data_IF_281712937606
#
_entry.id   IF_281712937606
#
_cell.length_a   1.000
_cell.length_b   1.000
_cell.length_c   1.000
_cell.angle_alpha   90.00
_cell.angle_beta   90.00
_cell.angle_gamma   90.00
#
_symmetry.space_group_name_H-M   'P 1'
#
loop_
_entity.id
_entity.type
_entity.pdbx_description
1 polymer ?
#
# COMPACT_ATOMS: atom_id res chain seq x y z
N UNK A 1 -37.63 -21.99 -18.24
CA UNK A 1 -37.09 -21.12 -17.01
C UNK A 1 -35.93 -21.09 -16.98
N UNK A 2 -35.18 -19.31 -17.56
CA UNK A 2 -33.83 -18.92 -17.61
C UNK A 2 -34.01 -18.54 -15.91
N UNK A 3 -32.66 -19.64 -15.40
CA UNK A 3 -31.78 -18.95 -14.86
C UNK A 3 -31.20 -17.56 -15.29
N UNK A 4 -31.59 -16.46 -14.50
CA UNK A 4 -30.69 -15.07 -13.92
C UNK A 4 -29.65 -14.79 -13.25
N UNK A 5 -28.87 -15.39 -13.29
CA UNK A 5 -27.11 -15.74 -12.43
C UNK A 5 -27.43 -14.08 -12.47
N UNK A 6 -27.84 -12.83 -11.58
CA UNK A 6 -27.07 -11.82 -11.19
C UNK A 6 -25.90 -12.03 -10.94
N UNK A 7 -25.03 -11.46 -11.87
CA UNK A 7 -23.95 -11.28 -12.09
C UNK A 7 -23.11 -10.03 -10.67
N UNK A 8 -23.02 -10.67 -9.53
CA UNK A 8 -22.73 -9.76 -8.25
C UNK A 8 -21.85 -9.06 -8.53
N UNK A 9 -21.30 -7.92 -8.07
CA UNK A 9 -20.76 -6.77 -8.24
C UNK A 9 -19.27 -7.01 -7.53
N UNK A 10 -18.38 -6.64 -7.78
CA UNK A 10 -16.87 -7.07 -7.57
C UNK A 10 -16.72 -6.28 -6.10
N UNK A 11 -17.50 -5.31 -5.92
CA UNK A 11 -17.81 -4.40 -4.55
C UNK A 11 -18.50 -5.53 -3.65
N UNK A 12 -19.50 -6.27 -3.81
CA UNK A 12 -20.10 -7.25 -2.94
C UNK A 12 -19.50 -8.48 -2.53
N UNK A 13 -18.69 -9.15 -3.45
CA UNK A 13 -17.80 -10.32 -3.03
C UNK A 13 -16.70 -9.73 -2.24
N UNK A 14 -15.91 -8.48 -1.99
CA UNK A 14 -14.66 -7.75 -1.34
C UNK A 14 -15.70 -7.65 0.08
N UNK A 15 -17.19 -6.94 0.02
CA UNK A 15 -17.73 -6.62 1.20
C UNK A 15 -18.13 -7.97 1.66
N UNK A 16 -17.79 -9.48 1.41
CA UNK A 16 -17.95 -10.86 1.73
C UNK A 16 -16.97 -11.38 2.70
N UNK A 17 -15.81 -10.44 1.73
CA UNK A 17 -14.61 -11.66 1.88
C UNK A 17 -13.75 -10.78 3.55
N UNK A 18 -13.83 -9.42 3.15
CA UNK A 18 -12.79 -8.62 3.96
C UNK A 18 -13.97 -7.83 5.20
N UNK A 19 -13.48 -6.64 6.37
CA UNK A 19 -14.11 -6.17 6.99
C UNK A 19 -13.31 -4.43 6.81
N UNK A 20 -12.27 -4.82 6.27
CA UNK A 20 -11.49 -3.65 6.29
C UNK A 20 -10.46 -3.64 5.12
N UNK A 21 -9.97 -2.44 3.93
CA UNK A 21 -9.68 -2.66 2.77
C UNK A 21 -8.36 -1.82 2.54
N UNK A 22 -7.23 -1.73 2.68
CA UNK A 22 -6.15 -0.45 2.08
C UNK A 22 -5.33 -1.21 0.87
N UNK A 23 -5.09 0.26 0.18
CA UNK A 23 -4.28 -0.18 -0.98
C UNK A 23 -2.69 0.53 -0.78
N UNK A 24 -1.97 0.16 -1.21
CA UNK A 24 -0.62 0.19 -0.70
C UNK A 24 -0.07 0.28 -1.95
N UNK A 25 0.69 1.16 -2.46
CA UNK A 25 1.66 1.41 -3.98
C UNK A 25 2.94 1.90 -3.61
N UNK A 26 3.83 2.01 -4.46
CA UNK A 26 5.10 2.31 -3.90
C UNK A 26 5.47 3.02 -5.22
N UNK A 27 5.71 4.71 -5.15
CA UNK A 27 6.41 5.46 -6.51
C UNK A 27 7.82 5.19 -6.37
N UNK A 28 8.99 4.94 -7.36
CA UNK A 28 10.20 5.08 -7.30
C UNK A 28 11.01 6.39 -8.31
N UNK A 29 11.26 7.40 -7.42
CA UNK A 29 12.19 8.26 -8.61
C UNK A 29 13.45 7.53 -9.67
N UNK A 30 12.58 7.11 -10.90
CA UNK A 30 13.88 6.42 -12.09
C UNK A 30 15.21 7.13 -12.23
N UNK A 31 15.75 6.41 -12.36
CA UNK A 31 17.31 6.75 -13.09
C UNK A 31 17.05 7.60 -14.19
N UNK A 32 17.33 8.73 -14.81
CA UNK A 32 18.73 9.23 -13.90
C UNK A 32 18.56 10.24 -12.48
N UNK A 33 17.53 10.55 -12.55
CA UNK A 33 17.11 11.29 -11.34
C UNK A 33 17.07 10.71 -9.76
N UNK A 34 18.53 10.12 -9.88
CA UNK A 34 18.09 9.66 -8.20
C UNK A 34 19.14 11.14 -7.26
N UNK A 35 18.21 11.53 -6.63
CA UNK A 35 18.59 12.83 -5.54
C UNK A 35 19.54 12.72 -4.74
N UNK A 36 20.72 12.99 -5.02
CA UNK A 36 21.61 13.28 -4.25
C UNK A 36 22.54 11.80 -4.68
N UNK A 37 22.52 11.32 -5.39
CA UNK A 37 23.19 9.71 -5.69
C UNK A 37 22.40 8.42 -4.81
N UNK A 38 20.98 8.91 -3.86
CA UNK A 38 20.64 8.08 -3.57
C UNK A 38 18.97 7.66 -4.13
N UNK A 39 18.90 6.32 -4.27
CA UNK A 39 17.41 5.83 -5.07
C UNK A 39 15.95 6.39 -4.13
N UNK A 40 15.26 6.78 -4.33
CA UNK A 40 14.03 7.48 -3.60
C UNK A 40 12.93 6.60 -3.77
N UNK A 41 12.23 6.11 -3.23
CA UNK A 41 10.33 5.44 -3.41
C UNK A 41 9.66 6.25 -2.36
N UNK A 42 8.80 6.10 -2.92
CA UNK A 42 7.07 6.80 -1.76
C UNK A 42 6.24 5.41 -1.72
N UNK A 43 5.91 4.75 -0.69
CA UNK A 43 5.45 3.82 -0.47
C UNK A 43 3.97 4.95 -0.14
N UNK A 44 2.71 4.80 -0.78
CA UNK A 44 1.88 5.55 -0.05
C UNK A 44 0.70 4.56 0.40
N UNK A 45 -0.69 4.55 1.21
CA UNK A 45 -1.34 3.84 1.53
C UNK A 45 -2.62 4.50 1.72
N UNK A 46 -3.78 4.16 1.23
CA UNK A 46 -5.45 4.31 1.41
C UNK A 46 -6.49 3.18 2.18
N UNK A 47 -6.99 3.74 2.65
CA UNK A 47 -8.10 2.71 3.41
C UNK A 47 -9.43 3.10 3.37
N UNK A 48 -10.80 2.20 3.12
CA UNK A 48 -11.92 2.59 3.53
C UNK A 48 -12.21 2.30 5.49
N UNK A 49 -12.02 3.77 6.09
CA UNK A 49 -12.45 3.95 6.98
C UNK A 49 -13.68 3.59 7.50
N UNK A 50 -14.92 3.56 6.70
CA UNK A 50 -16.24 3.05 6.80
C UNK A 50 -16.67 1.64 7.04
N UNK A 51 -17.27 1.25 7.56
CA UNK A 51 -18.06 -0.46 7.49
C UNK A 51 -18.25 -0.81 5.77
N UNK A 52 -17.55 -2.10 5.59
CA UNK A 52 -17.56 -2.41 4.13
C UNK A 52 -19.04 -2.62 3.89
N UNK A 53 -19.88 -3.22 4.81
CA UNK A 53 -21.41 -3.42 4.93
C UNK A 53 -22.25 -2.44 4.78
N UNK A 54 -22.16 -0.51 5.03
CA UNK A 54 -22.78 0.14 4.73
C UNK A 54 -21.71 1.28 3.63
N UNK A 55 -21.08 0.50 2.87
CA UNK A 55 -20.15 1.73 1.92
C UNK A 55 -21.73 2.44 0.71
N UNK A 56 -21.42 3.65 0.59
CA UNK A 56 -22.22 4.23 -0.32
C UNK A 56 -21.58 3.75 -1.29
N UNK A 57 -22.03 4.14 -2.32
CA UNK A 57 -21.60 3.60 -4.14
C UNK A 57 -20.46 4.60 -4.18
N UNK A 58 -20.35 6.08 -3.86
CA UNK A 58 -19.69 7.24 -4.02
C UNK A 58 -18.31 6.93 -3.20
N UNK A 59 -18.22 6.04 -2.08
CA UNK A 59 -17.48 6.13 -1.41
C UNK A 59 -15.84 6.43 -2.04
N UNK A 60 -14.71 6.72 -1.01
CA UNK A 60 -13.44 7.17 -1.49
C UNK A 60 -12.62 6.38 -0.24
N UNK A 61 -11.70 6.05 -1.08
CA UNK A 61 -10.40 5.73 0.42
C UNK A 61 -9.92 7.24 0.93
N UNK A 62 -9.23 7.01 2.00
CA UNK A 62 -9.00 7.85 2.97
C UNK A 62 -7.49 7.66 2.75
N UNK A 63 -6.78 8.92 2.96
CA UNK A 63 -5.20 8.82 3.32
C UNK A 63 -5.03 8.35 4.69
N UNK A 64 -4.12 7.27 4.44
CA UNK A 64 -3.51 6.30 6.24
C UNK A 64 -2.04 6.40 6.35
N UNK A 65 -2.07 6.45 5.67
CA UNK A 65 0.32 6.70 5.65
C UNK A 65 0.79 6.72 4.31
N UNK A 66 1.91 7.61 4.78
CA UNK A 66 3.66 7.47 3.83
C UNK A 66 4.05 7.21 3.98
N UNK A 67 5.41 6.85 3.71
CA UNK A 67 6.64 6.22 3.66
C UNK A 67 7.75 6.64 2.92
N UNK A 68 8.75 7.72 3.03
CA UNK A 68 9.91 7.71 2.29
C UNK A 68 10.55 6.34 2.37
N UNK A 69 11.28 5.83 1.51
CA UNK A 69 12.18 4.77 1.28
C UNK A 69 13.50 5.24 0.90
N UNK A 70 14.59 5.65 1.48
CA UNK A 70 15.60 5.55 1.09
C UNK A 70 16.64 4.87 0.69
N UNK A 71 17.52 4.26 -0.15
CA UNK A 71 18.74 3.70 -1.17
C UNK A 71 18.30 2.00 -0.48
N UNK A 72 17.24 1.48 -0.93
CA UNK A 72 16.95 0.24 -0.29
C UNK A 72 17.84 -0.95 -1.04
N UNK A 73 19.01 0.04 -2.04
CA UNK A 73 19.97 -1.01 -2.49
C UNK A 73 19.11 -0.83 -4.70
N UNK A 74 20.28 -1.26 -5.57
CA UNK A 74 20.38 -1.23 -6.59
C UNK A 74 19.62 -2.39 -7.42
N UNK A 75 19.45 -3.37 -6.64
CA UNK A 75 18.46 -4.25 -6.93
C UNK A 75 17.32 -5.02 -6.46
N UNK A 76 16.81 -4.16 -5.39
CA UNK A 76 15.64 -4.34 -4.26
C UNK A 76 14.56 -3.50 -4.89
N UNK A 77 13.35 -4.57 -4.97
CA UNK A 77 12.26 -3.92 -5.09
C UNK A 77 11.92 -3.37 -3.83
N UNK A 78 11.08 -1.90 -3.96
CA UNK A 78 11.06 -1.51 -2.60
C UNK A 78 9.47 -1.45 -2.41
N UNK A 79 8.59 -2.19 -3.30
CA UNK A 79 7.09 -2.58 -3.41
C UNK A 79 7.03 -3.31 -2.07
N UNK A 80 7.46 -4.92 -1.79
CA UNK A 80 7.24 -5.92 -1.04
C UNK A 80 8.07 -4.58 0.23
N UNK A 81 9.07 -3.96 0.80
CA UNK A 81 9.20 -3.14 1.80
C UNK A 81 8.21 -1.92 2.07
N UNK A 82 7.34 -1.60 1.07
CA UNK A 82 6.55 -0.59 1.61
C UNK A 82 5.17 -1.39 2.15
N UNK A 83 5.19 -2.51 1.74
CA UNK A 83 3.57 -3.76 2.01
C UNK A 83 4.36 -3.68 3.37
N UNK A 84 5.52 -4.42 4.04
CA UNK A 84 5.78 -4.57 5.17
C UNK A 84 6.00 -2.88 6.38
N UNK A 85 5.85 -2.00 5.67
CA UNK A 85 6.01 -0.95 6.65
C UNK A 85 4.25 -0.95 7.15
N UNK A 86 3.38 -0.87 6.07
CA UNK A 86 2.27 -0.85 5.94
C UNK A 86 1.60 -1.82 7.09
N UNK A 87 1.77 -3.22 6.49
CA UNK A 87 1.28 -3.94 7.13
C UNK A 87 1.51 -4.24 8.57
N UNK A 88 2.68 -3.92 9.31
CA UNK A 88 3.31 -3.68 10.79
C UNK A 88 2.78 -2.59 11.14
N UNK A 89 2.47 -1.55 10.26
CA UNK A 89 1.57 -0.70 11.75
C UNK A 89 -0.03 -1.61 11.10
N UNK A 90 -0.20 -1.97 10.81
CA UNK A 90 -1.13 -1.83 10.61
C UNK A 90 -1.75 -3.78 11.73
N UNK A 91 -0.59 -4.21 12.23
CA UNK A 91 -0.58 -5.33 13.40
C UNK A 91 -0.29 -4.34 14.34
N UNK A 92 -0.14 -3.73 14.98
CA UNK A 92 -0.15 -2.58 15.79
C UNK A 92 -1.64 -2.06 16.60
N UNK A 93 -2.59 -2.13 15.59
CA UNK A 93 -3.99 -1.07 15.83
C UNK A 93 -4.38 -2.56 16.20
N UNK A 94 -5.33 -2.41 17.07
CA UNK A 94 -6.19 -3.36 18.04
C UNK A 94 -7.30 -3.85 17.62
N UNK A 95 -7.88 -2.41 17.02
CA UNK A 95 -9.20 -2.89 16.56
C UNK A 95 -9.35 -3.28 14.91
N UNK A 96 -8.14 -3.83 14.67
CA UNK A 96 -7.78 -4.52 13.20
C UNK A 96 -7.69 -6.07 13.11
N UNK A 97 -6.67 -6.70 14.56
CA UNK A 97 -6.47 -8.17 14.96
C UNK A 97 -7.57 -8.76 14.59
N UNK A 98 -8.80 -8.81 15.00
CA UNK A 98 -9.62 -9.79 14.44
C UNK A 98 -10.78 -9.34 13.23
N UNK A 99 -9.90 -8.85 12.34
CA UNK A 99 -11.12 -8.38 10.24
C UNK A 99 -10.20 -9.41 9.85
N UNK A 100 -11.07 -9.26 9.14
CA UNK A 100 -10.50 -9.80 7.75
C UNK A 100 -9.85 -8.87 7.10
N UNK A 101 -8.59 -8.69 6.78
CA UNK A 101 -7.91 -7.44 6.20
C UNK A 101 -7.65 -7.90 4.85
N UNK A 102 -7.95 -6.98 4.05
CA UNK A 102 -7.69 -7.12 2.14
C UNK A 102 -6.56 -6.31 2.09
N UNK A 103 -5.77 -6.61 1.61
CA UNK A 103 -4.65 -5.37 1.30
C UNK A 103 -4.26 -5.50 -0.29
N UNK A 104 -4.42 -4.32 -0.76
CA UNK A 104 -4.76 -4.40 -2.58
C UNK A 104 -3.19 -3.44 -2.91
N UNK A 105 -2.68 -4.80 -3.72
CA UNK A 105 -1.31 -4.22 -4.13
C UNK A 105 -1.45 -4.34 -5.59
N UNK A 106 -0.34 -3.87 -6.59
CA UNK A 106 -0.28 -3.80 -7.82
C UNK A 106 1.06 -4.62 -8.38
N UNK A 107 1.57 -5.58 -7.50
CA UNK A 107 2.78 -5.79 -8.00
C UNK A 107 2.89 -7.35 -7.43
N UNK A 108 3.61 -8.29 -7.97
CA UNK A 108 3.82 -9.40 -7.54
C UNK A 108 2.93 -10.42 -7.82
N UNK A 109 1.78 -10.34 -8.70
CA UNK A 109 1.17 -10.88 -9.09
C UNK A 109 0.82 -12.81 -8.83
N UNK A 110 2.38 -13.08 -9.27
CA UNK A 110 2.73 -14.52 -9.35
C UNK A 110 2.82 -14.96 -8.12
N UNK A 111 3.17 -14.57 -6.93
CA UNK A 111 3.55 -14.64 -5.78
C UNK A 111 2.89 -14.72 -4.75
N UNK A 112 1.53 -13.82 -5.05
CA UNK A 112 0.08 -13.50 -3.98
C UNK A 112 -0.70 -14.97 -3.54
N UNK A 113 -0.56 -16.25 -4.69
CA UNK A 113 -1.02 -16.97 -4.11
C UNK A 113 -0.66 -17.75 -2.51
N UNK A 114 0.92 -17.88 -3.29
CA UNK A 114 1.85 -18.46 -1.92
C UNK A 114 2.30 -17.55 -1.06
N UNK A 115 1.73 -16.41 -1.08
CA UNK A 115 2.23 -15.69 -0.12
C UNK A 115 0.68 -15.39 0.87
N UNK A 116 -0.13 -16.11 0.08
CA UNK A 116 -1.23 -15.60 1.06
C UNK A 116 -1.75 -17.09 1.46
N UNK A 117 -1.63 -18.14 0.86
CA UNK A 117 -1.50 -19.54 1.42
C UNK A 117 -0.22 -19.81 2.33
N UNK A 118 0.57 -18.85 2.89
CA UNK A 118 1.82 -18.73 3.98
C UNK A 118 2.81 -20.42 3.22
N UNK A 119 3.21 -19.65 2.20
CA UNK A 119 4.15 -20.93 1.53
C UNK A 119 5.42 -20.51 1.54
N UNK A 120 5.33 -19.39 1.23
CA UNK A 120 6.61 -17.75 1.26
C UNK A 120 6.67 -16.88 1.89
N UNK A 121 7.32 -15.97 2.50
CA UNK A 121 7.59 -15.06 3.25
C UNK A 121 6.90 -14.15 1.93
N UNK A 122 6.45 -12.84 2.57
CA UNK A 122 5.89 -11.79 1.35
C UNK A 122 7.05 -10.76 1.75
N UNK A 123 7.95 -10.82 2.93
CA UNK A 123 9.26 -9.65 2.91
C UNK A 123 10.14 -10.28 3.54
N UNK A 124 11.27 -10.59 3.07
CA UNK A 124 12.46 -11.12 3.99
C UNK A 124 12.15 -12.22 4.72
N UNK A 125 12.02 -12.61 6.01
CA UNK A 125 11.97 -13.52 6.41
C UNK A 125 10.10 -13.47 7.18
N UNK A 126 9.43 -12.69 6.82
CA UNK A 126 8.01 -12.60 7.30
C UNK A 126 6.98 -12.63 6.74
N UNK A 127 5.95 -13.76 7.44
CA UNK A 127 4.91 -14.17 6.63
C UNK A 127 3.86 -13.34 7.10
N UNK A 128 2.42 -13.34 5.90
CA UNK A 128 1.82 -12.51 6.15
C UNK A 128 0.44 -13.11 7.17
N UNK A 129 0.58 -11.75 7.89
CA UNK A 129 -0.74 -12.25 8.61
C UNK A 129 -1.94 -12.79 9.08
N UNK A 130 -2.32 -13.87 9.67
CA UNK A 130 -3.19 -14.89 9.62
C UNK A 130 -4.70 -14.11 9.21
N UNK A 131 -5.46 -12.84 9.73
CA UNK A 131 -5.96 -12.65 9.02
C UNK A 131 -6.08 -11.45 7.91
N UNK A 132 -5.02 -11.35 7.10
CA UNK A 132 -4.46 -10.29 6.19
C UNK A 132 -4.69 -11.46 4.70
N UNK A 133 -5.39 -10.82 3.84
CA UNK A 133 -5.04 -11.70 2.40
C UNK A 133 -4.40 -10.45 1.39
N UNK A 134 -3.91 -10.61 0.68
CA UNK A 134 -2.98 -9.58 -0.32
C UNK A 134 -3.99 -9.96 -1.47
N UNK A 135 -4.22 -9.06 -2.02
CA UNK A 135 -5.11 -8.57 -3.39
C UNK A 135 -4.73 -7.70 -4.52
N UNK A 136 -4.38 -8.46 -5.54
CA UNK A 136 -3.94 -7.92 -6.90
C UNK A 136 -4.68 -7.06 -7.43
N UNK A 137 -4.50 -5.61 -7.64
CA UNK A 137 -5.57 -5.24 -8.65
C UNK A 137 -4.26 -4.19 -9.59
N UNK A 138 -4.93 -3.88 -10.42
CA UNK A 138 -4.11 -3.40 -11.66
C UNK A 138 -4.96 -2.48 -12.45
N UNK A 139 -4.71 -1.24 -12.58
CA UNK A 139 -4.54 0.22 -12.43
C UNK A 139 -5.37 -0.09 -14.73
N UNK A 140 -4.73 -1.10 -15.30
CA UNK A 140 -4.77 -1.00 -16.74
C UNK A 140 -6.49 -1.95 -17.16
N UNK A 141 -7.05 -2.38 -15.76
CA UNK A 141 -7.82 -3.30 -16.25
C UNK A 141 -9.44 -2.12 -16.05
N UNK A 142 -10.35 -2.39 -16.36
CA UNK A 142 -11.87 -1.28 -16.74
C UNK A 142 -11.87 -1.10 -14.59
N UNK A 143 -12.45 0.15 -14.56
CA UNK A 143 -12.91 1.16 -12.95
C UNK A 143 -13.27 0.30 -12.38
N UNK A 144 -12.38 -0.53 -11.81
CA UNK A 144 -13.25 -1.52 -10.15
C UNK A 144 -12.71 -0.86 -9.00
N UNK A 145 -13.38 -0.90 -8.11
CA UNK A 145 -13.40 -0.27 -6.63
C UNK A 145 -12.05 -0.47 -6.36
N UNK A 146 -10.99 -1.36 -6.43
CA UNK A 146 -9.80 -1.88 -6.20
C UNK A 146 -8.72 -0.54 -7.05
N UNK A 147 -9.09 -0.20 -7.81
CA UNK A 147 -8.31 0.15 -9.05
C UNK A 147 -8.22 2.11 -8.49
N UNK A 148 -9.36 2.54 -8.11
CA UNK A 148 -9.69 3.85 -7.74
C UNK A 148 -8.73 4.29 -6.07
N UNK A 149 -8.98 2.95 -5.05
CA UNK A 149 -7.96 3.27 -4.05
C UNK A 149 -6.43 3.26 -4.75
N UNK A 150 -5.92 2.33 -5.69
CA UNK A 150 -4.66 2.58 -5.88
C UNK A 150 -4.64 3.63 -6.52
N UNK A 151 -5.76 4.08 -7.59
CA UNK A 151 -4.93 5.58 -7.94
C UNK A 151 -4.65 6.73 -7.04
N UNK A 152 -5.72 6.40 -6.11
CA UNK A 152 -5.63 7.53 -4.77
C UNK A 152 -3.85 7.36 -4.01
N UNK A 153 -3.54 6.47 -3.92
CA UNK A 153 -2.10 6.06 -3.58
C UNK A 153 -1.13 6.71 -4.62
N UNK A 154 -1.43 6.38 -5.71
CA UNK A 154 0.05 6.73 -6.56
C UNK A 154 -0.29 8.14 -6.55
N UNK A 155 -1.46 8.89 -6.21
CA UNK A 155 -1.21 10.67 -6.24
C UNK A 155 -0.05 11.16 -5.30
N UNK A 156 -0.91 10.36 -4.23
CA UNK A 156 0.06 10.28 -3.14
C UNK A 156 1.02 10.23 -2.91
N UNK A 157 1.66 9.22 -3.43
CA UNK A 157 3.47 8.80 -3.39
C UNK A 157 3.96 10.32 -4.55
N UNK A 158 3.23 10.68 -5.82
CA UNK A 158 3.48 11.79 -6.19
C UNK A 158 3.65 13.18 -5.30
N UNK A 159 2.78 13.30 -4.77
CA UNK A 159 2.88 14.28 -3.89
C UNK A 159 4.08 14.33 -2.98
N UNK A 160 4.33 13.22 -2.20
CA UNK A 160 5.29 12.62 -1.60
C UNK A 160 6.61 12.85 -2.49
N UNK A 161 6.60 12.46 -3.12
CA UNK A 161 7.91 12.60 -4.45
C UNK A 161 8.17 14.02 -4.31
N UNK A 162 7.46 14.85 -4.99
CA UNK A 162 7.02 15.90 -5.22
C UNK A 162 7.35 17.08 -4.04
N UNK A 163 7.11 16.82 -2.90
CA UNK A 163 7.46 17.30 -1.63
C UNK A 163 8.85 16.59 -0.93
N UNK A 164 9.80 15.67 -1.51
CA UNK A 164 10.36 15.83 -1.12
C UNK A 164 11.87 15.99 -1.69
N UNK A 165 11.53 16.73 -3.10
CA UNK A 165 12.53 17.40 -4.42
C UNK A 165 12.46 18.31 -3.99
N UNK A 166 11.71 19.25 -3.11
CA UNK A 166 11.82 20.39 -2.53
C UNK A 166 12.81 20.65 -1.83
N UNK A 167 12.78 19.66 -0.59
CA UNK A 167 13.21 19.65 0.46
C UNK A 167 14.65 18.67 0.54
N UNK A 168 14.83 18.24 -0.53
CA UNK A 168 15.89 17.21 -0.08
C UNK A 168 16.88 17.71 0.32
N UNK A 169 17.78 18.44 -0.23
CA UNK A 169 19.07 19.37 0.42
C UNK A 169 19.37 19.39 2.41
N UNK A 170 18.48 19.35 2.80
CA UNK A 170 18.18 19.90 4.02
C UNK A 170 17.70 18.81 4.83
N UNK A 171 16.52 17.88 4.24
CA UNK A 171 16.25 16.82 4.84
C UNK A 171 17.02 15.59 4.90
N UNK A 172 17.74 15.23 3.56
CA UNK A 172 18.55 13.87 4.02
C UNK A 172 19.41 13.87 5.34
N UNK A 173 19.89 15.19 5.54
CA UNK A 173 20.62 14.96 6.74
C UNK A 173 20.33 14.74 7.89
N UNK A 174 18.97 15.64 8.11
CA UNK A 174 17.79 15.37 9.44
C UNK A 174 17.16 13.70 9.58
N UNK A 175 17.12 13.42 8.57
CA UNK A 175 16.43 12.20 8.66
C UNK A 175 16.78 11.38 9.66
N UNK A 176 15.67 10.43 10.54
CA UNK A 176 16.57 9.40 11.55
C UNK A 176 15.20 8.53 11.16
N UNK A 177 15.23 7.77 10.34
CA UNK A 177 14.25 6.75 9.71
C UNK A 177 14.34 5.15 10.41
N UNK A 178 13.86 4.15 10.41
CA UNK A 178 13.95 3.12 10.95
C UNK A 178 14.60 2.28 9.65
N UNK A 179 15.60 1.29 10.10
CA UNK A 179 16.78 0.69 9.05
C UNK A 179 16.00 -0.87 8.97
N UNK A 180 15.86 -0.81 7.29
CA UNK A 180 15.90 -2.24 6.71
C UNK A 180 16.49 -2.50 5.45
N UNK A 181 17.44 -3.32 6.16
CA UNK A 181 19.18 -3.83 5.54
C UNK A 181 19.42 -2.25 5.25
N UNK A 182 20.19 -2.01 4.08
CA UNK A 182 20.41 -0.40 3.64
C UNK A 182 19.52 0.44 3.06
N UNK A 183 18.13 0.28 3.48
CA UNK A 183 17.43 1.00 3.42
C UNK A 183 17.33 1.90 4.37
N UNK A 184 16.42 3.50 4.42
CA UNK A 184 16.22 3.90 5.82
C UNK A 184 14.67 4.67 5.05
N UNK A 185 13.66 4.23 5.90
CA UNK A 185 12.44 4.36 5.88
C UNK A 185 11.56 5.28 7.11
N UNK A 186 10.91 6.38 6.72
CA UNK A 186 10.82 7.42 7.24
C UNK A 186 9.13 7.73 7.32
N UNK A 187 8.54 7.63 7.94
CA UNK A 187 6.97 8.27 7.91
C UNK A 187 6.96 9.53 7.30
N UNK A 188 6.39 9.86 6.21
CA UNK A 188 5.75 11.11 6.00
C UNK A 188 5.29 11.57 6.90
N UNK A 189 5.01 12.35 8.17
CA UNK A 189 3.92 12.85 8.70
C UNK A 189 2.62 14.10 7.93
N UNK A 190 1.89 14.38 7.91
CA UNK A 190 1.18 15.45 7.22
C UNK A 190 1.05 16.14 8.62
N UNK A 191 1.51 17.37 8.81
CA UNK A 191 1.19 18.33 9.74
C UNK A 191 -0.22 18.63 9.30
N UNK A 192 -1.35 18.11 10.39
CA UNK A 192 -2.80 18.72 10.44
C UNK A 192 -2.72 20.30 9.65
N UNK A 193 -3.29 20.72 8.68
CA UNK A 193 -3.40 21.91 8.70
C UNK A 193 -4.47 22.45 9.59
N UNK A 194 -4.52 22.96 10.49
CA UNK A 194 -5.47 23.74 11.68
C UNK A 194 -5.94 24.67 10.90
#
# INVERSE_FOLDING_TARGET
MGFSTLNESHLDQLKKQFDYLIAVDTNTIEKPKRTQGCRVSVCASSAISQSLDSLPADVQSQPVAAYLILDPGPTVNPEPLGWHLNISRLTTIPALISKRVGVIVDSELGLLPDINARKIPYYGEHMLPGNMTLIYASSDKPEIFVNQMLKHCDAMAELGIAEFRKSAPSLLSRLSGQKYGTAICVPIVQKKQK
#
